data_IF_818721283412
#
_entry.id   IF_818721283412
#
_cell.length_a   1.000
_cell.length_b   1.000
_cell.length_c   1.000
_cell.angle_alpha   90.00
_cell.angle_beta   90.00
_cell.angle_gamma   90.00
#
_symmetry.space_group_name_H-M   'P 1'
#
loop_
_entity.id
_entity.type
_entity.pdbx_description
1 polymer ?
#
# COMPACT_ATOMS: atom_id res chain seq x y z
N UNK A 1 23.18 9.99 7.32
CA UNK A 1 21.81 9.91 8.43
C UNK A 1 21.97 9.06 9.27
N UNK A 2 21.94 8.24 10.10
CA UNK A 2 21.76 6.76 10.97
C UNK A 2 19.87 6.71 11.00
N UNK A 3 19.59 6.02 10.84
CA UNK A 3 17.89 5.57 10.56
C UNK A 3 17.70 5.58 12.17
N UNK A 4 18.44 5.38 13.07
CA UNK A 4 17.94 6.06 14.29
C UNK A 4 17.34 7.39 14.69
N UNK A 5 18.50 8.27 13.90
CA UNK A 5 18.25 9.98 13.92
C UNK A 5 16.83 10.06 13.39
N UNK A 6 16.64 9.42 12.17
CA UNK A 6 15.46 9.80 11.24
C UNK A 6 14.58 8.90 11.95
N UNK A 7 14.59 8.39 12.94
CA UNK A 7 13.34 7.59 14.08
C UNK A 7 12.78 8.42 14.89
N UNK A 8 13.88 9.07 15.71
CA UNK A 8 14.23 10.25 16.62
C UNK A 8 13.15 11.57 16.26
N UNK A 9 13.72 12.08 14.97
CA UNK A 9 12.99 12.55 14.13
C UNK A 9 11.16 12.93 13.97
N UNK A 10 10.98 11.68 13.27
CA UNK A 10 9.60 11.61 12.73
C UNK A 10 8.89 11.69 14.33
N UNK A 11 9.26 10.89 15.54
CA UNK A 11 8.56 10.64 16.62
C UNK A 11 7.79 12.35 17.12
N UNK A 12 9.51 13.24 17.02
CA UNK A 12 9.03 14.42 17.64
C UNK A 12 7.90 15.35 16.52
N UNK A 13 8.12 14.96 15.19
CA UNK A 13 7.29 15.80 14.06
C UNK A 13 6.07 15.04 14.78
N UNK A 14 5.97 13.73 14.88
CA UNK A 14 4.01 12.94 15.00
C UNK A 14 4.18 13.96 16.28
N UNK A 15 4.28 14.06 17.45
CA UNK A 15 4.07 14.41 18.64
C UNK A 15 4.12 16.15 18.69
N UNK A 16 4.48 17.10 17.73
CA UNK A 16 4.02 18.02 16.77
C UNK A 16 2.82 18.29 16.95
N UNK A 17 2.47 17.38 15.53
CA UNK A 17 1.44 17.55 14.91
C UNK A 17 0.49 17.07 15.21
N UNK A 18 0.33 16.08 16.55
CA UNK A 18 -0.64 15.45 17.45
C UNK A 18 -0.80 16.40 18.22
N UNK A 19 -0.20 17.46 19.08
CA UNK A 19 -0.37 18.54 19.97
C UNK A 19 -0.86 19.65 19.22
N UNK A 20 -0.95 19.77 17.88
CA UNK A 20 -1.88 21.12 17.50
C UNK A 20 -2.93 20.59 16.56
N UNK A 21 -3.06 19.22 16.64
CA UNK A 21 -4.48 18.90 15.92
C UNK A 21 -4.94 19.26 17.37
N UNK A 22 -4.66 18.33 18.64
CA UNK A 22 -5.29 18.48 20.04
C UNK A 22 -5.48 19.92 20.25
N UNK A 23 -5.07 20.81 19.90
CA UNK A 23 -5.36 22.47 20.61
C UNK A 23 -6.11 23.10 19.89
N UNK A 24 -6.18 22.48 18.15
CA UNK A 24 -7.26 23.32 17.25
C UNK A 24 -8.68 22.28 17.59
N UNK A 25 -8.87 20.90 17.87
CA UNK A 25 -10.03 20.37 18.41
C UNK A 25 -10.36 21.08 19.86
N UNK A 26 -9.99 21.26 20.43
CA UNK A 26 -10.23 21.70 22.01
C UNK A 26 -10.45 22.79 21.57
N UNK A 27 -9.81 23.87 20.95
CA UNK A 27 -10.52 25.26 20.77
C UNK A 27 -11.68 25.46 20.67
N UNK A 28 -12.22 24.35 19.12
CA UNK A 28 -13.30 24.26 18.67
C UNK A 28 -14.13 23.78 19.72
N UNK A 29 -13.94 22.92 20.55
CA UNK A 29 -14.91 22.80 21.18
C UNK A 29 -15.40 23.23 22.52
N UNK A 30 -14.72 24.55 22.97
CA UNK A 30 -14.92 25.21 23.22
C UNK A 30 -16.51 26.43 23.28
N UNK A 31 -17.24 26.36 24.42
CA UNK A 31 -18.85 27.26 24.67
C UNK A 31 -18.14 28.67 24.05
N UNK A 32 -17.06 29.30 24.54
CA UNK A 32 -16.64 30.71 23.87
C UNK A 32 -15.73 30.09 22.70
N UNK A 33 -16.22 30.75 21.18
CA UNK A 33 -15.16 30.67 20.53
C UNK A 33 -14.12 31.96 20.04
N UNK A 34 -13.12 31.24 20.20
CA UNK A 34 -12.37 32.62 19.54
C UNK A 34 -11.60 32.11 17.64
N UNK A 35 -12.59 32.66 17.54
CA UNK A 35 -12.12 32.64 15.47
C UNK A 35 -11.24 33.09 15.16
N UNK A 36 -10.18 33.46 15.77
CA UNK A 36 -8.62 33.78 15.73
C UNK A 36 -7.78 33.55 15.96
N UNK A 37 -7.52 33.12 17.11
CA UNK A 37 -7.01 31.50 17.80
C UNK A 37 -7.84 30.52 17.47
N UNK A 38 -8.64 30.05 16.79
CA UNK A 38 -9.19 28.70 15.97
C UNK A 38 -8.27 28.80 14.80
N UNK A 39 -8.22 29.85 13.77
CA UNK A 39 -7.65 29.99 12.90
C UNK A 39 -5.90 29.58 12.76
N UNK A 40 -5.35 30.33 13.93
CA UNK A 40 -3.95 30.26 14.18
C UNK A 40 -3.69 28.91 14.34
N UNK A 41 -4.46 27.78 15.26
CA UNK A 41 -3.94 26.66 15.87
C UNK A 41 -4.96 25.99 14.70
N UNK A 42 -5.52 26.27 13.05
CA UNK A 42 -5.56 25.13 12.15
C UNK A 42 -4.50 25.47 11.39
N UNK A 43 -3.95 26.59 10.91
CA UNK A 43 -2.79 27.27 10.45
C UNK A 43 -1.73 26.06 10.92
N UNK A 44 -1.51 26.06 12.30
CA UNK A 44 -0.25 25.84 12.78
C UNK A 44 -0.25 23.99 12.50
N UNK A 45 -1.76 23.39 12.91
CA UNK A 45 -1.96 21.98 12.67
C UNK A 45 -1.69 22.00 11.06
N UNK A 46 -1.90 22.49 10.17
CA UNK A 46 -1.64 22.23 8.70
C UNK A 46 -0.40 22.40 8.34
N UNK A 47 0.32 23.26 9.00
CA UNK A 47 1.69 23.07 8.66
C UNK A 47 2.66 22.16 9.30
N UNK A 48 2.23 21.51 10.67
CA UNK A 48 2.98 20.51 11.73
C UNK A 48 2.67 19.30 10.53
N UNK A 49 1.30 18.90 9.87
CA UNK A 49 1.29 17.96 8.90
C UNK A 49 2.04 17.74 7.88
N UNK A 50 1.63 19.19 7.16
CA UNK A 50 2.88 19.16 5.96
C UNK A 50 4.45 18.79 6.29
N UNK A 51 4.45 19.47 7.30
CA UNK A 51 6.08 18.77 7.34
C UNK A 51 6.23 17.51 7.79
N UNK A 52 5.52 16.88 8.73
CA UNK A 52 4.99 15.28 8.94
C UNK A 52 5.37 14.43 7.81
N UNK A 53 4.35 15.19 6.84
CA UNK A 53 3.88 14.32 5.46
C UNK A 53 5.20 14.39 4.64
N UNK A 54 5.88 15.46 4.33
CA UNK A 54 6.91 15.87 3.80
C UNK A 54 8.05 14.72 3.80
N UNK A 55 8.72 15.03 5.22
CA UNK A 55 9.77 14.08 6.20
C UNK A 55 9.35 12.71 5.76
N UNK A 56 8.01 12.08 5.57
CA UNK A 56 8.11 10.57 6.00
C UNK A 56 7.88 10.55 4.24
N UNK A 57 7.70 11.27 3.33
CA UNK A 57 7.75 10.91 1.87
C UNK A 57 9.40 10.58 1.69
N UNK A 58 10.23 11.86 2.02
CA UNK A 58 11.66 11.95 1.72
C UNK A 58 12.23 10.81 2.32
N UNK A 59 11.79 10.42 3.23
CA UNK A 59 12.31 8.85 3.58
C UNK A 59 11.99 7.56 3.17
N UNK A 60 10.66 7.71 2.87
CA UNK A 60 10.19 6.48 1.73
C UNK A 60 10.77 6.77 0.58
N UNK A 61 11.23 7.61 0.05
CA UNK A 61 11.56 8.13 -1.41
C UNK A 61 13.08 7.60 -1.64
N UNK A 62 13.91 7.88 -0.22
CA UNK A 62 15.21 7.40 -0.13
C UNK A 62 14.90 5.97 0.24
N UNK A 63 14.58 5.32 0.91
CA UNK A 63 14.37 3.57 0.89
C UNK A 63 14.20 3.29 -0.30
N UNK A 64 13.04 3.65 -1.09
CA UNK A 64 12.92 3.28 -2.50
C UNK A 64 14.66 2.97 -3.24
N UNK A 65 15.25 4.33 -3.11
CA UNK A 65 16.35 4.57 -3.94
C UNK A 65 17.34 3.99 -3.28
N UNK A 66 17.16 3.44 -1.95
CA UNK A 66 18.40 2.44 -1.54
C UNK A 66 18.49 0.70 -1.79
N UNK A 67 16.83 0.84 -2.50
CA UNK A 67 16.50 -0.60 -2.68
C UNK A 67 16.40 -0.87 -4.20
N UNK A 68 16.23 0.19 -4.81
CA UNK A 68 16.59 0.47 -6.49
C UNK A 68 18.35 -0.23 -6.83
N UNK A 69 18.70 0.83 -5.55
CA UNK A 69 20.49 0.39 -6.11
C UNK A 69 20.99 -1.19 -5.40
N UNK A 70 20.11 -1.53 -4.38
CA UNK A 70 20.35 -3.00 -4.14
C UNK A 70 19.95 -3.61 -5.41
N UNK A 71 18.85 -3.29 -6.13
CA UNK A 71 18.44 -4.08 -7.44
C UNK A 71 19.46 -4.39 -8.64
N UNK A 72 19.95 -2.84 -8.77
CA UNK A 72 20.85 -3.06 -9.60
C UNK A 72 22.45 -4.24 -9.23
N UNK A 73 22.28 -4.52 -8.10
CA UNK A 73 23.11 -5.31 -7.60
C UNK A 73 22.51 -6.89 -7.48
N UNK A 74 22.19 -7.59 -8.75
CA UNK A 74 21.10 -8.55 -9.41
C UNK A 74 21.20 -9.38 -8.38
N UNK A 75 20.02 -8.95 -7.00
CA UNK A 75 20.12 -10.05 -6.01
C UNK A 75 19.64 -11.82 -6.30
N UNK A 76 18.68 -11.68 -7.23
CA UNK A 76 18.72 -12.98 -8.41
C UNK A 76 19.76 -13.60 -9.76
N UNK A 77 20.36 -12.68 -9.70
CA UNK A 77 21.54 -13.06 -10.74
C UNK A 77 20.99 -13.83 -12.04
N UNK A 78 21.82 -14.75 -12.81
CA UNK A 78 21.72 -15.29 -13.82
C UNK A 78 20.92 -16.20 -13.81
N UNK A 79 20.42 -17.09 -12.09
CA UNK A 79 19.66 -18.01 -12.10
C UNK A 79 18.07 -17.70 -12.53
N UNK A 80 17.67 -16.36 -11.86
CA UNK A 80 16.49 -15.99 -12.57
C UNK A 80 16.32 -15.50 -14.10
N UNK A 81 17.23 -15.02 -14.50
CA UNK A 81 17.43 -14.47 -15.66
C UNK A 81 17.06 -16.06 -16.54
N UNK A 82 17.87 -17.06 -16.30
CA UNK A 82 17.55 -18.30 -16.31
C UNK A 82 16.46 -19.07 -16.34
N UNK A 83 15.85 -19.13 -15.19
CA UNK A 83 14.30 -19.25 -15.03
C UNK A 83 13.23 -18.50 -15.88
N UNK A 84 13.74 -16.90 -16.67
CA UNK A 84 12.54 -15.93 -17.28
C UNK A 84 13.38 -16.36 -18.52
N UNK A 85 14.00 -17.33 -19.19
CA UNK A 85 14.66 -17.92 -20.00
C UNK A 85 14.00 -19.53 -19.65
N UNK A 86 12.42 -19.34 -19.48
CA UNK A 86 11.65 -20.12 -19.75
C UNK A 86 12.16 -21.15 -20.74
N UNK A 87 12.95 -22.26 -20.85
CA UNK A 87 13.20 -23.61 -21.74
C UNK A 87 12.69 -23.02 -23.16
N UNK A 88 12.51 -22.56 -23.71
CA UNK A 88 12.50 -22.93 -25.44
C UNK A 88 13.24 -24.17 -25.73
N UNK A 89 13.52 -25.22 -25.88
CA UNK A 89 14.18 -25.97 -26.29
C UNK A 89 14.37 -25.62 -27.75
N UNK A 90 15.55 -25.63 -28.13
CA UNK A 90 16.03 -25.07 -29.68
C UNK A 90 15.49 -26.63 -30.39
N UNK A 91 14.05 -27.01 -30.42
CA UNK A 91 13.34 -28.25 -30.66
C UNK A 91 11.70 -27.87 -30.38
N UNK A 92 11.01 -28.41 -31.40
CA UNK A 92 9.34 -28.32 -31.36
C UNK A 92 8.96 -28.92 -29.63
N UNK A 93 8.11 -28.28 -29.35
CA UNK A 93 7.92 -28.69 -28.25
C UNK A 93 6.89 -30.41 -27.92
N UNK A 94 7.42 -31.39 -27.27
CA UNK A 94 6.60 -32.85 -27.62
C UNK A 94 4.90 -32.55 -27.40
N UNK A 95 3.88 -31.59 -27.14
CA UNK A 95 2.89 -31.55 -27.23
C UNK A 95 2.47 -31.67 -28.86
N UNK A 96 3.77 -31.54 -30.27
CA UNK A 96 3.49 -31.48 -31.51
C UNK A 96 3.48 -33.28 -31.44
N UNK A 97 4.25 -34.06 -30.68
CA UNK A 97 3.71 -35.44 -30.67
C UNK A 97 2.88 -35.98 -29.85
N UNK A 98 1.91 -35.20 -29.22
CA UNK A 98 0.82 -35.47 -28.73
C UNK A 98 0.14 -35.86 -29.03
N UNK A 99 -1.21 -36.94 -29.10
CA UNK A 99 -1.98 -37.34 -30.15
C UNK A 99 -3.13 -35.93 -29.72
N UNK A 100 -4.03 -35.61 -30.55
CA UNK A 100 -4.85 -34.13 -30.55
C UNK A 100 -5.97 -34.71 -29.58
N UNK A 101 -6.17 -35.81 -29.15
CA UNK A 101 -7.59 -36.46 -28.54
C UNK A 101 -6.94 -36.56 -26.61
N UNK A 102 -5.76 -36.42 -26.32
CA UNK A 102 -5.16 -36.07 -25.19
C UNK A 102 -4.95 -34.99 -24.70
N UNK A 103 -4.80 -33.82 -26.11
CA UNK A 103 -4.73 -32.30 -25.54
C UNK A 103 -6.06 -32.18 -25.03
N UNK A 104 -7.14 -32.50 -25.63
CA UNK A 104 -8.06 -31.96 -25.56
C UNK A 104 -8.97 -32.12 -24.01
N UNK A 105 -8.59 -33.23 -23.72
CA UNK A 105 -8.65 -33.50 -22.27
C UNK A 105 -7.49 -32.72 -21.27
N UNK A 106 -6.40 -32.59 -21.61
CA UNK A 106 -5.83 -31.63 -20.51
C UNK A 106 -6.27 -30.39 -20.85
N UNK A 107 -7.04 -29.72 -21.70
CA UNK A 107 -7.68 -28.62 -21.80
C UNK A 107 -9.05 -28.77 -21.05
N UNK A 108 -9.36 -29.68 -21.17
CA UNK A 108 -10.77 -29.46 -20.40
C UNK A 108 -10.65 -29.94 -18.57
N UNK A 109 -9.52 -30.16 -18.18
CA UNK A 109 -9.35 -30.61 -17.20
C UNK A 109 -8.82 -29.10 -16.49
N UNK A 110 -8.55 -28.64 -17.20
CA UNK A 110 -7.89 -27.46 -16.90
C UNK A 110 -9.12 -26.35 -16.20
N UNK A 111 -10.13 -26.62 -17.04
CA UNK A 111 -11.15 -25.54 -16.76
C UNK A 111 -12.20 -25.91 -16.15
N UNK A 112 -12.24 -26.85 -15.63
CA UNK A 112 -13.11 -27.80 -14.78
C UNK A 112 -12.90 -27.56 -13.16
N UNK A 113 -11.78 -27.24 -12.87
CA UNK A 113 -11.05 -26.91 -11.60
C UNK A 113 -11.48 -25.29 -10.99
N UNK A 114 -12.04 -24.34 -12.02
CA UNK A 114 -12.21 -22.82 -11.72
C UNK A 114 -13.87 -22.80 -11.45
N UNK A 115 -14.52 -23.61 -10.84
CA UNK A 115 -15.49 -23.18 -10.32
C UNK A 115 -14.89 -22.06 -9.10
N UNK A 116 -14.92 -20.99 -9.20
CA UNK A 116 -14.57 -20.13 -8.18
C UNK A 116 -16.61 -19.70 -7.66
N UNK A 117 -16.36 -20.50 -6.50
CA UNK A 117 -18.36 -19.29 -5.94
C UNK A 117 -17.73 -17.79 -5.86
N UNK A 118 -19.05 -17.72 -6.65
CA UNK A 118 -19.48 -16.18 -5.29
C UNK A 118 -18.20 -14.93 -5.15
N UNK A 119 -18.42 -13.82 -5.75
CA UNK A 119 -18.17 -12.71 -5.07
C UNK A 119 -18.47 -12.13 -4.22
N UNK A 120 -17.73 -12.06 -3.44
CA UNK A 120 -17.52 -11.33 -1.92
C UNK A 120 -18.45 -9.96 -2.30
N UNK A 121 -19.30 -9.81 -1.91
CA UNK A 121 -20.63 -8.90 -2.17
C UNK A 121 -20.15 -7.49 -0.92
N UNK A 122 -21.13 -6.48 -1.20
CA UNK A 122 -20.22 -5.16 -0.58
C UNK A 122 -20.78 -5.33 1.36
N UNK A 123 -19.10 -5.30 1.54
CA UNK A 123 -19.77 -4.64 3.38
C UNK A 123 -20.77 -3.98 3.55
N UNK A 124 -21.91 -4.65 3.99
CA UNK A 124 -23.24 -3.66 4.54
C UNK A 124 -22.85 -2.74 5.78
N UNK A 125 -22.66 -1.57 5.47
CA UNK A 125 -23.07 -0.67 6.70
C UNK A 125 -24.47 -1.17 7.37
N UNK A 126 -24.23 -1.28 8.86
CA UNK A 126 -25.73 -1.33 9.79
C UNK A 126 -25.47 -0.44 9.42
N UNK A 127 -27.11 -0.42 9.59
CA UNK A 127 -28.22 0.85 9.90
C UNK A 127 -29.40 -0.06 10.56
N UNK A 128 -29.38 0.18 11.75
CA UNK A 128 -30.41 -0.29 12.84
C UNK A 128 -31.69 -0.14 12.56
N UNK A 129 -33.06 -0.45 12.97
CA UNK A 129 -34.26 0.08 12.55
C UNK A 129 -34.41 0.66 13.58
N UNK A 130 -35.20 1.73 12.56
CA UNK A 130 -36.01 2.61 13.75
C UNK A 130 -37.52 2.41 12.95
N UNK A 131 -38.37 2.40 14.29
CA UNK A 131 -40.02 1.74 14.45
C UNK A 131 -40.50 3.10 13.66
N UNK A 132 -41.51 3.48 13.63
CA UNK A 132 -42.87 3.71 13.63
C UNK A 132 -43.50 5.26 14.62
N UNK A 133 -43.25 6.10 13.85
CA UNK A 133 -44.12 6.90 14.67
C UNK A 133 -44.98 8.30 13.20
#
# INVERSE_FOLDING_TARGET
MSRLSLKEELEVLRAVCVAARRAYTRSRRRRLRDLDNEDRLYAAYIEAKATLTARMGAAQDHARAEMLESLDTDPFGRPYKAARNKLRPWGPPVAETLEPTLLDGVKQFRTTSDERPAVCGPIGRGGSPGDGG
#
